data_IF_673550643938
#
_entry.id   IF_673550643938
#
_cell.length_a   1.000
_cell.length_b   1.000
_cell.length_c   1.000
_cell.angle_alpha   90.00
_cell.angle_beta   90.00
_cell.angle_gamma   90.00
#
_symmetry.space_group_name_H-M   'P 1'
#
loop_
_entity.id
_entity.type
_entity.pdbx_description
1 polymer ?
#
# COMPACT_ATOMS: atom_id res chain seq x y z
N UNK A 1 1.20 13.16 17.08
CA UNK A 1 0.13 12.14 16.31
C UNK A 1 0.55 10.84 16.87
N UNK A 2 0.34 9.80 16.37
CA UNK A 2 0.99 8.54 16.20
C UNK A 2 1.72 8.42 14.92
N UNK A 3 2.89 7.65 14.41
CA UNK A 3 3.64 7.28 13.30
C UNK A 3 2.87 6.23 12.45
N UNK A 4 2.67 6.19 11.61
CA UNK A 4 1.67 5.50 10.58
C UNK A 4 2.84 4.85 9.46
N UNK A 5 2.82 3.34 9.54
CA UNK A 5 2.96 3.23 8.46
C UNK A 5 1.72 2.72 7.00
N UNK A 6 2.32 2.28 6.31
CA UNK A 6 0.77 2.37 4.96
C UNK A 6 1.41 1.19 3.98
N UNK A 7 0.04 0.50 3.61
CA UNK A 7 -0.22 0.18 2.44
C UNK A 7 -0.80 0.65 1.59
N UNK A 8 -0.28 1.35 0.32
CA UNK A 8 -1.01 1.64 -0.85
C UNK A 8 -0.71 1.65 -1.63
N UNK A 9 -1.44 1.73 -3.50
CA UNK A 9 -1.61 1.94 -4.41
C UNK A 9 -2.45 2.83 -5.19
N UNK A 10 -1.57 3.41 -6.56
CA UNK A 10 -2.79 4.52 -7.59
C UNK A 10 -3.35 3.55 -8.41
N UNK A 11 -4.56 4.63 -8.59
CA UNK A 11 -5.06 4.13 -9.93
C UNK A 11 -5.95 5.40 -10.52
N UNK A 12 -5.49 5.98 -11.57
CA UNK A 12 -5.82 6.98 -12.80
C UNK A 12 -7.29 6.64 -13.25
N UNK A 13 -7.72 8.04 -12.66
CA UNK A 13 -9.06 8.45 -12.98
C UNK A 13 -9.35 8.57 -14.40
N UNK A 14 -10.74 8.28 -14.90
CA UNK A 14 -11.49 8.56 -16.35
C UNK A 14 -11.97 9.82 -16.20
N UNK A 15 -11.52 11.08 -15.76
CA UNK A 15 -11.58 12.59 -15.62
C UNK A 15 -11.81 12.54 -13.61
N UNK A 16 -13.30 12.73 -13.18
CA UNK A 16 -13.65 12.99 -11.64
C UNK A 16 -14.13 11.42 -11.23
N UNK A 17 -14.53 10.43 -11.53
CA UNK A 17 -15.25 9.70 -11.61
C UNK A 17 -14.61 8.40 -10.72
N UNK A 18 -14.98 8.75 -9.59
CA UNK A 18 -13.94 7.88 -8.38
C UNK A 18 -14.69 6.57 -8.21
N UNK A 19 -15.89 6.26 -8.89
CA UNK A 19 -16.61 5.42 -8.29
C UNK A 19 -16.80 4.15 -8.67
N UNK A 20 -15.86 3.64 -9.97
CA UNK A 20 -15.15 2.52 -10.31
C UNK A 20 -14.03 2.05 -9.36
N UNK A 21 -13.27 2.97 -9.06
CA UNK A 21 -12.19 2.81 -8.46
C UNK A 21 -12.36 2.23 -6.81
N UNK A 22 -13.53 3.24 -6.04
CA UNK A 22 -14.10 2.66 -4.61
C UNK A 22 -14.84 1.55 -4.75
N UNK A 23 -15.19 0.96 -5.69
CA UNK A 23 -16.04 -0.04 -5.72
C UNK A 23 -14.97 -1.25 -5.63
N UNK A 24 -13.69 -1.21 -6.59
CA UNK A 24 -12.91 -1.77 -6.27
C UNK A 24 -12.23 -2.18 -4.92
N UNK A 25 -11.79 -1.22 -4.32
CA UNK A 25 -11.61 -1.07 -2.86
C UNK A 25 -12.28 -1.30 -1.55
N UNK A 26 -13.94 -1.15 -1.90
CA UNK A 26 -14.75 -1.77 -1.08
C UNK A 26 -14.59 -3.22 -0.65
N UNK A 27 -14.58 -4.16 -2.24
CA UNK A 27 -14.48 -5.49 -2.37
C UNK A 27 -12.72 -6.19 -1.67
N UNK A 28 -12.16 -4.80 -1.47
CA UNK A 28 -10.93 -5.51 -0.68
C UNK A 28 -11.09 -5.04 1.00
N UNK A 29 -11.89 -4.34 1.04
CA UNK A 29 -12.57 -4.05 2.16
C UNK A 29 -12.97 -5.13 3.06
N UNK A 30 -14.10 -5.35 2.22
CA UNK A 30 -14.57 -6.85 2.31
C UNK A 30 -13.92 -8.21 3.23
N UNK A 31 -12.82 -8.43 1.63
CA UNK A 31 -12.45 -9.81 1.66
C UNK A 31 -11.29 -9.19 3.00
N UNK A 32 -10.66 -8.32 3.57
CA UNK A 32 -9.94 -8.16 4.81
C UNK A 32 -10.83 -7.93 5.99
N UNK A 33 -11.90 -8.33 6.29
CA UNK A 33 -12.69 -8.41 7.26
C UNK A 33 -13.10 -6.88 7.78
N UNK A 34 -12.76 -6.20 7.15
CA UNK A 34 -12.78 -4.44 7.56
C UNK A 34 -14.35 -3.64 7.04
N UNK A 35 -15.03 -4.63 6.13
CA UNK A 35 -16.15 -3.55 5.30
C UNK A 35 -17.42 -4.26 7.06
N UNK A 36 -18.07 -2.77 7.43
CA UNK A 36 -19.34 -3.09 7.89
C UNK A 36 -20.06 -1.60 7.58
N UNK A 37 -21.18 -1.64 8.16
CA UNK A 37 -22.77 -0.94 7.70
C UNK A 37 -22.14 1.05 7.70
N UNK A 38 -21.21 1.18 8.94
CA UNK A 38 -20.29 2.68 8.92
C UNK A 38 -19.64 2.31 7.82
N UNK A 39 -18.45 2.09 7.48
CA UNK A 39 -17.90 2.07 6.19
C UNK A 39 -18.57 2.30 5.00
N UNK A 40 -19.47 1.70 4.98
CA UNK A 40 -20.51 1.80 3.73
C UNK A 40 -20.91 2.88 3.72
N UNK A 41 -21.66 3.41 4.72
CA UNK A 41 -22.58 4.91 5.00
C UNK A 41 -21.55 5.95 4.42
N UNK A 42 -20.30 5.53 5.37
CA UNK A 42 -19.24 6.53 4.71
C UNK A 42 -18.68 6.85 2.86
N UNK A 43 -18.48 5.55 2.41
CA UNK A 43 -18.32 5.47 1.18
C UNK A 43 -19.23 6.06 0.11
N UNK A 44 -20.82 5.38 0.51
CA UNK A 44 -21.47 6.20 -0.35
C UNK A 44 -21.67 7.59 -0.19
N UNK A 45 -21.27 8.56 0.54
CA UNK A 45 -20.86 9.75 1.14
C UNK A 45 -19.53 10.33 0.52
N UNK A 46 -18.83 9.56 0.14
CA UNK A 46 -17.89 10.03 -0.03
C UNK A 46 -18.21 11.07 -2.47
N UNK A 47 -17.69 11.97 -1.74
CA UNK A 47 -17.65 13.23 -2.63
C UNK A 47 -16.48 13.72 -4.09
N UNK A 48 -16.48 13.63 -5.01
CA UNK A 48 -15.33 14.27 -5.64
C UNK A 48 -15.75 15.89 -5.52
N UNK A 49 -14.67 16.58 -4.33
CA UNK A 49 -14.81 18.11 -4.44
C UNK A 49 -14.00 18.96 -4.79
N UNK A 50 -14.41 19.95 -5.40
CA UNK A 50 -13.09 20.60 -6.00
C UNK A 50 -13.32 21.96 -5.35
N UNK A 51 -12.05 22.16 -4.63
CA UNK A 51 -11.84 23.98 -3.88
C UNK A 51 -11.74 25.10 -4.94
N UNK A 52 -11.78 26.47 -4.96
CA UNK A 52 -11.65 27.08 -5.54
C UNK A 52 -10.28 27.36 -6.48
N UNK A 53 -9.47 27.17 -5.42
CA UNK A 53 -7.54 26.93 -5.51
C UNK A 53 -7.67 25.78 -6.55
N UNK A 54 -8.40 24.75 -6.83
CA UNK A 54 -8.00 23.78 -7.57
C UNK A 54 -7.87 22.64 -6.86
N UNK A 55 -7.75 22.45 -5.21
CA UNK A 55 -7.80 21.65 -4.75
C UNK A 55 -8.51 20.42 -4.65
N UNK A 56 -8.50 19.14 -4.51
CA UNK A 56 -9.94 18.17 -4.49
C UNK A 56 -9.23 17.44 -3.05
N UNK A 57 -10.60 17.16 -2.42
CA UNK A 57 -10.59 16.51 -1.48
C UNK A 57 -12.07 15.38 -1.33
N UNK A 58 -12.06 14.39 -1.18
CA UNK A 58 -13.15 12.94 -0.87
C UNK A 58 -13.53 13.79 0.37
N UNK A 59 -14.77 13.98 0.81
CA UNK A 59 -15.55 13.83 2.04
C UNK A 59 -15.31 12.48 2.96
N UNK A 60 -15.33 13.46 4.04
CA UNK A 60 -15.20 12.26 5.40
C UNK A 60 -14.54 10.89 4.98
N UNK A 61 -13.36 11.15 5.04
CA UNK A 61 -11.96 9.91 4.91
C UNK A 61 -11.56 9.23 6.33
N UNK A 62 -12.25 9.54 7.66
CA UNK A 62 -12.29 9.42 8.57
C UNK A 62 -12.88 7.58 9.12
N UNK A 63 -12.13 6.89 8.12
CA UNK A 63 -12.33 5.55 8.37
C UNK A 63 -12.35 5.03 10.09
N UNK A 64 -11.62 5.30 11.08
CA UNK A 64 -11.11 4.79 11.87
C UNK A 64 -10.34 3.74 11.59
N UNK A 65 -9.58 3.01 12.89
CA UNK A 65 -9.10 1.84 12.97
C UNK A 65 -9.80 0.52 13.43
N UNK A 66 -9.88 -0.38 12.39
CA UNK A 66 -10.62 -1.61 12.48
C UNK A 66 -9.73 -3.02 12.65
N UNK A 67 -10.28 -4.12 12.96
CA UNK A 67 -9.28 -5.29 13.17
C UNK A 67 -9.57 -5.87 11.65
N UNK A 68 -8.46 -6.65 11.14
CA UNK A 68 -8.85 -7.26 10.10
C UNK A 68 -9.07 -8.84 10.39
N UNK A 69 -9.43 -9.86 9.35
CA UNK A 69 -9.67 -11.45 9.45
C UNK A 69 -8.08 -11.50 9.89
N UNK A 70 -6.96 -11.04 9.55
CA UNK A 70 -5.63 -11.79 9.54
C UNK A 70 -5.17 -11.73 10.58
N UNK A 71 -5.11 -10.76 11.37
CA UNK A 71 -4.65 -10.68 12.60
C UNK A 71 -5.41 -9.51 13.62
N UNK A 72 -4.30 -9.55 14.91
CA UNK A 72 -5.31 -8.22 15.99
C UNK A 72 -5.07 -6.95 15.55
N UNK A 73 -3.61 -6.73 14.74
CA UNK A 73 -3.09 -5.91 14.17
C UNK A 73 -4.44 -4.65 12.95
N UNK A 74 -4.74 -4.12 13.71
CA UNK A 74 -5.92 -2.46 13.09
C UNK A 74 -4.81 -2.14 11.89
N UNK A 75 -6.13 -1.85 10.57
CA UNK A 75 -5.80 -0.89 10.03
C UNK A 75 -7.03 0.25 9.60
N UNK A 76 -6.58 1.39 9.22
CA UNK A 76 -7.27 2.39 9.03
C UNK A 76 -7.25 2.61 7.30
N UNK A 77 -8.63 2.80 6.79
CA UNK A 77 -8.87 2.83 5.28
C UNK A 77 -8.95 3.97 4.77
N UNK A 78 -7.79 4.87 4.21
CA UNK A 78 -7.41 5.99 3.56
C UNK A 78 -7.79 6.28 2.45
N UNK A 79 -8.12 7.09 1.61
CA UNK A 79 -8.47 7.71 0.28
C UNK A 79 -7.59 8.82 0.06
N UNK A 80 -6.90 9.38 -1.22
CA UNK A 80 -6.60 10.76 -1.08
C UNK A 80 -6.67 10.93 -2.73
N UNK A 81 -6.80 12.17 -3.36
CA UNK A 81 -7.10 12.79 -4.15
C UNK A 81 -5.81 13.22 -4.63
N UNK A 82 -5.40 13.08 -6.04
CA UNK A 82 -4.20 13.57 -6.62
C UNK A 82 -4.34 14.03 -7.95
N UNK A 83 -4.48 15.44 -8.48
CA UNK A 83 -4.58 16.40 -9.32
C UNK A 83 -3.22 16.95 -9.90
N UNK A 84 -3.37 16.99 -11.27
CA UNK A 84 -2.13 18.19 -11.27
C UNK A 84 -2.03 19.51 -10.75
N UNK A 85 -3.21 20.08 -10.23
CA UNK A 85 -3.32 21.52 -9.84
C UNK A 85 -2.81 20.81 -7.67
N UNK A 86 -2.81 19.92 -7.17
CA UNK A 86 -1.79 19.62 -6.26
C UNK A 86 -0.39 19.23 -6.10
N UNK A 87 -0.56 18.35 -7.31
CA UNK A 87 1.12 17.90 -7.56
C UNK A 87 1.16 17.97 -9.42
N UNK A 88 1.59 18.96 -9.50
CA UNK A 88 2.45 18.79 -11.12
C UNK A 88 2.67 17.40 -11.71
N UNK A 89 3.65 16.37 -10.91
CA UNK A 89 3.86 15.41 -11.80
C UNK A 89 2.83 14.68 -12.43
N UNK A 90 1.53 14.96 -11.77
CA UNK A 90 0.58 13.71 -12.30
C UNK A 90 -0.12 14.84 -13.27
N UNK A 91 0.51 14.15 -14.48
CA UNK A 91 -0.45 14.75 -15.88
C UNK A 91 -2.04 14.84 -16.00
N UNK A 92 -2.89 13.38 -15.14
CA UNK A 92 -4.16 13.22 -15.16
C UNK A 92 -4.53 13.44 -13.56
N UNK A 93 -5.76 12.78 -13.38
CA UNK A 93 -6.27 12.88 -12.10
C UNK A 93 -6.28 11.12 -11.15
N UNK A 94 -5.88 11.19 -10.40
CA UNK A 94 -5.29 9.87 -9.98
C UNK A 94 -5.91 9.76 -8.14
N UNK A 95 -6.75 8.45 -8.15
CA UNK A 95 -6.39 8.44 -6.54
C UNK A 95 -5.88 6.67 -5.35
N UNK A 96 -5.77 7.58 -4.42
CA UNK A 96 -4.52 6.31 -3.57
C UNK A 96 -5.71 5.47 -3.08
N UNK A 97 -5.24 4.44 -2.50
CA UNK A 97 -6.24 3.90 -1.80
C UNK A 97 -4.94 2.99 -0.88
N UNK A 98 -5.13 3.38 0.73
CA UNK A 98 -4.03 3.34 1.73
C UNK A 98 -5.11 2.72 2.89
N UNK A 99 -4.17 1.66 3.69
CA UNK A 99 -4.36 0.97 4.75
C UNK A 99 -2.99 1.14 5.60
N UNK A 100 -3.50 1.91 6.61
CA UNK A 100 -2.59 3.06 7.56
C UNK A 100 -2.89 1.84 9.01
N UNK A 101 -1.51 1.65 9.32
CA UNK A 101 -1.11 0.91 10.60
C UNK A 101 -0.28 1.82 11.62
N UNK A 102 -0.90 1.82 12.62
CA UNK A 102 0.12 2.79 13.80
C UNK A 102 1.37 1.54 13.77
N UNK A 103 2.41 2.37 13.38
CA UNK A 103 3.77 1.86 12.91
C UNK A 103 4.36 1.21 14.33
N UNK A 104 3.63 1.52 16.13
CA UNK A 104 4.05 1.01 17.31
C UNK A 104 3.69 -0.36 17.31
N UNK A 105 2.31 -0.82 17.18
CA UNK A 105 2.00 -2.29 16.74
C UNK A 105 2.85 -3.09 15.90
N UNK A 106 3.86 -2.78 15.17
CA UNK A 106 4.34 -3.74 14.18
C UNK A 106 5.62 -3.65 14.20
N UNK A 107 6.33 -2.26 14.81
CA UNK A 107 7.90 -2.23 14.97
C UNK A 107 8.20 -2.69 16.68
N UNK A 108 9.47 -3.41 16.58
CA UNK A 108 10.33 -2.93 17.26
C UNK A 108 11.15 -2.25 17.53
N UNK A 109 10.93 -1.48 18.88
CA UNK A 109 11.69 -0.50 19.30
C UNK A 109 13.20 -0.80 20.10
N UNK A 110 13.22 -2.46 20.35
CA UNK A 110 14.54 -2.56 20.82
C UNK A 110 16.01 -2.04 19.47
N UNK A 111 15.39 -2.69 18.48
CA UNK A 111 15.89 -3.01 16.99
C UNK A 111 15.82 -2.17 15.64
N UNK A 112 14.71 -1.47 15.93
CA UNK A 112 13.91 -0.34 14.74
C UNK A 112 13.59 -1.93 13.66
N UNK A 113 13.44 -3.28 13.79
CA UNK A 113 13.21 -4.34 13.17
C UNK A 113 11.28 -3.89 12.73
N UNK A 114 11.09 -4.47 12.14
CA UNK A 114 9.31 -5.11 11.82
C UNK A 114 9.11 -6.54 12.88
N UNK A 115 8.30 -6.39 13.92
CA UNK A 115 7.75 -7.57 14.73
C UNK A 115 7.75 -9.19 13.98
N UNK A 116 8.25 -10.28 13.68
CA UNK A 116 8.03 -11.46 13.24
C UNK A 116 6.56 -11.64 12.43
N UNK A 117 5.44 -11.24 12.62
CA UNK A 117 4.28 -11.50 12.19
C UNK A 117 3.89 -10.67 11.22
N UNK A 118 4.64 -9.69 11.48
CA UNK A 118 4.13 -8.45 10.52
C UNK A 118 4.83 -8.30 9.21
N UNK A 119 5.60 -9.36 8.45
CA UNK A 119 5.63 -9.53 6.98
C UNK A 119 5.02 -10.20 7.02
N UNK A 120 4.49 -11.49 7.33
CA UNK A 120 3.01 -12.23 6.88
C UNK A 120 1.60 -11.63 7.12
N UNK A 121 1.43 -10.58 7.63
CA UNK A 121 0.35 -9.76 7.67
C UNK A 121 0.56 -8.97 6.83
N UNK A 122 1.63 -8.00 6.76
CA UNK A 122 1.48 -7.19 5.50
C UNK A 122 1.65 -7.78 3.56
N UNK A 123 1.97 -8.80 3.79
CA UNK A 123 1.63 -9.68 2.45
C UNK A 123 0.21 -10.23 2.53
N UNK A 124 -0.20 -10.42 3.51
CA UNK A 124 -1.57 -11.07 2.95
C UNK A 124 -2.72 -9.66 2.72
N UNK A 125 -2.05 -8.68 3.25
CA UNK A 125 -2.74 -7.13 2.87
C UNK A 125 -2.53 -6.51 1.28
N UNK A 126 -1.29 -6.95 1.01
CA UNK A 126 -0.92 -6.35 -0.80
C UNK A 126 -1.81 -7.41 -0.93
N UNK A 127 -0.97 -8.54 -1.15
CA UNK A 127 -2.03 -9.45 -2.21
C UNK A 127 -3.39 -9.06 -2.29
N UNK A 128 -4.43 -9.20 -1.45
CA UNK A 128 -5.65 -8.75 -1.15
C UNK A 128 -5.84 -7.31 -2.53
N UNK A 129 -5.18 -6.05 -1.89
CA UNK A 129 -4.88 -5.02 -2.51
C UNK A 129 -4.87 -5.47 -3.52
N UNK A 130 -3.90 -5.92 -4.38
CA UNK A 130 -3.38 -6.45 -5.90
C UNK A 130 -4.50 -7.24 -6.58
N UNK A 131 -5.24 -8.01 -5.78
CA UNK A 131 -6.23 -8.76 -6.67
C UNK A 131 -7.59 -7.09 -7.30
N UNK A 132 -7.85 -6.49 -7.24
CA UNK A 132 -8.00 -5.90 -7.71
C UNK A 132 -7.70 -4.35 -8.42
N UNK A 133 -6.45 -4.48 -7.75
CA UNK A 133 -5.50 -3.04 -8.28
C UNK A 133 -4.06 -3.67 -9.05
N UNK A 134 -4.07 -3.25 -10.41
CA UNK A 134 -2.65 -3.44 -10.87
C UNK A 134 -2.21 -2.49 -12.24
N UNK A 135 -2.67 -1.11 -11.80
CA UNK A 135 -2.02 -0.36 -12.31
C UNK A 135 -0.36 0.03 -11.87
N UNK A 136 -0.60 0.70 -10.94
CA UNK A 136 0.69 0.47 -10.21
C UNK A 136 1.25 -1.13 -9.71
N UNK A 137 2.12 -0.81 -8.72
CA UNK A 137 2.28 -1.74 -7.72
C UNK A 137 1.24 -1.04 -6.31
N UNK A 138 1.42 -2.32 -5.04
CA UNK A 138 0.94 -2.16 -4.04
C UNK A 138 2.40 -2.04 -2.81
N UNK A 139 2.39 -0.68 -2.33
CA UNK A 139 3.98 -0.83 -1.57
C UNK A 139 3.26 -0.77 -0.37
N UNK A 140 4.37 -1.88 0.63
CA UNK A 140 4.31 -0.85 1.88
C UNK A 140 5.58 -0.61 2.98
N UNK A 141 4.82 0.93 3.26
CA UNK A 141 6.14 1.73 3.50
C UNK A 141 5.95 2.06 4.80
N UNK A 142 7.19 2.76 5.41
CA UNK A 142 6.95 3.23 6.46
C UNK A 142 6.70 4.76 6.78
N UNK A 143 6.77 5.63 8.03
CA UNK A 143 6.48 6.99 7.85
C UNK A 143 7.50 7.67 7.44
N UNK A 144 8.82 6.99 7.41
CA UNK A 144 9.75 7.61 7.24
C UNK A 144 9.81 7.53 5.02
N UNK A 145 9.19 7.08 5.01
CA UNK A 145 8.85 7.01 3.47
C UNK A 145 7.53 7.48 2.85
N UNK A 146 6.64 8.54 3.80
CA UNK A 146 5.25 9.04 3.62
C UNK A 146 5.93 10.49 2.37
N UNK A 147 4.81 10.08 1.52
CA UNK A 147 5.01 10.95 0.56
C UNK A 147 6.13 10.84 -0.62
N UNK A 148 6.70 9.89 -0.49
CA UNK A 148 7.91 9.50 -1.48
C UNK A 148 7.28 8.72 -2.88
N UNK A 149 7.84 8.98 -3.86
CA UNK A 149 7.54 7.93 -5.39
C UNK A 149 7.72 6.20 -5.49
N UNK A 150 7.13 5.57 -5.36
CA UNK A 150 7.18 4.32 -5.72
C UNK A 150 6.87 3.40 -7.17
N UNK A 151 6.06 4.84 -7.44
CA UNK A 151 5.20 3.86 -8.65
C UNK A 151 5.39 4.23 -10.03
N UNK A 152 6.63 4.77 -10.33
CA UNK A 152 6.77 5.30 -11.57
C UNK A 152 5.88 5.93 -12.34
N UNK A 153 4.94 6.33 -11.92
CA UNK A 153 4.13 7.19 -12.52
C UNK A 153 4.86 8.99 -12.56
N UNK A 154 5.32 9.73 -11.51
CA UNK A 154 5.56 10.79 -11.37
C UNK A 154 7.30 11.26 -11.41
N UNK A 155 8.06 10.07 -10.95
CA UNK A 155 9.51 9.66 -11.17
C UNK A 155 10.03 8.79 -11.69
N UNK A 156 10.85 9.42 -13.04
CA UNK A 156 12.06 8.16 -13.28
C UNK A 156 12.86 7.80 -12.85
N UNK A 157 13.39 8.37 -11.33
CA UNK A 157 14.57 7.75 -10.90
C UNK A 157 14.54 6.25 -10.39
N UNK A 158 14.92 5.84 -10.89
CA UNK A 158 15.13 4.40 -10.79
C UNK A 158 15.56 4.10 -8.92
N UNK A 159 16.20 5.04 -8.80
CA UNK A 159 16.67 4.61 -7.40
C UNK A 159 15.27 4.41 -6.34
N UNK A 160 14.83 5.50 -6.49
CA UNK A 160 13.90 6.08 -5.87
C UNK A 160 12.58 5.13 -5.80
N UNK A 161 12.05 4.17 -7.11
CA UNK A 161 11.34 3.17 -6.70
C UNK A 161 11.43 2.14 -6.27
N UNK A 162 12.81 2.00 -5.67
CA UNK A 162 12.90 0.75 -4.37
C UNK A 162 12.90 1.35 -2.95
N UNK A 163 12.60 2.63 -2.93
CA UNK A 163 12.42 3.10 -1.42
C UNK A 163 11.01 2.60 -0.67
N UNK A 164 10.72 1.15 -0.66
CA UNK A 164 9.38 0.69 0.14
C UNK A 164 10.43 -0.67 0.88
N UNK A 165 9.80 -1.05 1.99
CA UNK A 165 9.63 -2.60 2.80
C UNK A 165 9.39 -3.36 2.29
N UNK A 166 8.34 -3.68 1.54
CA UNK A 166 7.67 -4.77 0.86
C UNK A 166 6.36 -4.28 -0.18
N UNK A 167 6.70 -4.99 -1.43
CA UNK A 167 5.73 -4.60 -2.85
C UNK A 167 5.40 -5.93 -3.05
N UNK A 168 4.26 -6.15 -4.28
CA UNK A 168 4.11 -6.76 -5.09
C UNK A 168 3.57 -5.86 -6.62
N UNK A 169 4.61 -5.38 -7.43
CA UNK A 169 4.69 -4.96 -8.15
C UNK A 169 4.30 -6.10 -9.88
N UNK A 170 3.38 -5.28 -10.61
CA UNK A 170 2.78 -5.88 -11.86
C UNK A 170 3.66 -6.03 -12.97
N UNK A 171 4.08 -7.31 -13.02
CA UNK A 171 4.99 -7.19 -14.26
C UNK A 171 5.15 -7.22 -15.50
N UNK A 172 4.76 -6.21 -16.13
CA UNK A 172 4.01 -5.06 -17.22
C UNK A 172 5.16 -3.99 -16.67
N UNK A 173 5.80 -3.54 -15.50
CA UNK A 173 6.21 -2.48 -14.79
C UNK A 173 7.55 -2.92 -14.55
N UNK A 174 8.52 -3.95 -15.02
CA UNK A 174 9.84 -4.55 -14.77
C UNK A 174 10.36 -3.70 -14.85
N UNK A 175 10.25 -3.10 -15.87
CA UNK A 175 11.48 -2.46 -16.96
C UNK A 175 11.48 -0.98 -16.51
N UNK A 176 10.50 -0.17 -15.52
CA UNK A 176 10.31 0.94 -14.72
C UNK A 176 11.73 0.92 -13.86
N UNK A 177 11.75 -0.24 -13.22
CA UNK A 177 12.28 -0.64 -11.60
C UNK A 177 14.17 -0.62 -12.12
N UNK A 178 14.43 -0.84 -13.47
CA UNK A 178 15.83 -1.26 -13.62
C UNK A 178 16.50 -2.60 -12.94
N UNK A 179 17.91 -2.01 -12.12
CA UNK A 179 18.53 -3.06 -11.66
C UNK A 179 17.92 -3.37 -10.23
N UNK A 180 18.21 -4.20 -9.47
CA UNK A 180 16.99 -4.98 -7.99
C UNK A 180 18.54 -4.35 -7.31
N UNK A 181 18.54 -3.24 -6.22
CA UNK A 181 19.41 -3.40 -5.08
C UNK A 181 20.18 -4.52 -4.32
N UNK A 182 20.75 -4.57 -3.10
CA UNK A 182 21.60 -5.61 -3.44
C UNK A 182 21.15 -6.03 -1.60
N UNK A 183 19.82 -5.32 -1.14
CA UNK A 183 19.01 -5.51 0.11
C UNK A 183 17.92 -6.12 -0.08
N UNK A 184 17.78 -5.81 -1.15
CA UNK A 184 16.30 -6.55 -2.14
C UNK A 184 16.24 -7.97 -2.36
N UNK A 185 15.11 -8.83 -1.55
CA UNK A 185 14.58 -10.22 -2.37
C UNK A 185 13.76 -9.89 -3.46
N UNK A 186 14.08 -10.68 -4.24
CA UNK A 186 12.48 -10.66 -5.07
C UNK A 186 12.08 -12.13 -5.71
N UNK A 187 10.83 -12.54 -6.31
CA UNK A 187 10.27 -13.46 -6.06
C UNK A 187 9.20 -13.33 -7.73
N UNK A 188 9.98 -13.74 -8.52
CA UNK A 188 8.99 -13.71 -9.94
C UNK A 188 7.78 -14.65 -9.91
N UNK A 189 6.82 -14.21 -10.45
CA UNK A 189 5.52 -15.10 -11.23
C UNK A 189 5.27 -14.67 -12.44
N UNK A 190 4.26 -15.18 -12.86
CA UNK A 190 3.39 -14.71 -14.31
C UNK A 190 3.21 -13.35 -14.40
N UNK A 191 2.53 -13.11 -13.23
CA UNK A 191 1.79 -11.87 -13.29
C UNK A 191 2.53 -10.79 -12.33
N UNK A 192 2.77 -11.25 -11.55
CA UNK A 192 3.63 -10.02 -10.41
C UNK A 192 5.18 -10.52 -10.14
N UNK A 193 5.87 -9.44 -9.79
CA UNK A 193 7.07 -9.36 -8.96
C UNK A 193 6.85 -8.59 -7.78
N UNK A 194 7.08 -10.30 -6.29
CA UNK A 194 6.99 -9.62 -5.11
C UNK A 194 8.83 -9.20 -4.67
N UNK A 195 8.51 -8.20 -3.90
CA UNK A 195 10.05 -7.16 -3.62
C UNK A 195 9.98 -6.96 -1.96
N UNK A 196 10.79 -6.94 -1.35
CA UNK A 196 11.14 -7.07 -0.07
C UNK A 196 12.52 -6.42 0.43
N UNK A 197 12.79 -5.44 1.50
CA UNK A 197 13.86 -5.06 1.81
C UNK A 197 14.26 -6.05 3.26
N UNK A 198 15.29 -6.65 2.76
CA UNK A 198 15.66 -7.61 3.75
C UNK A 198 16.23 -7.02 5.07
N UNK A 199 16.67 -6.05 5.23
CA UNK A 199 17.22 -5.62 6.44
C UNK A 199 16.38 -5.13 7.37
N UNK A 200 15.20 -4.73 6.79
CA UNK A 200 13.52 -4.09 7.77
C UNK A 200 13.16 -5.38 8.60
N UNK A 201 13.28 -6.43 8.13
CA UNK A 201 12.60 -7.26 8.60
C UNK A 201 13.56 -8.43 9.60
N UNK A 202 12.47 -8.97 10.72
CA UNK A 202 13.91 -9.69 11.57
C UNK A 202 12.76 -11.46 10.75
N UNK A 203 13.70 -11.68 9.68
CA UNK A 203 13.85 -12.90 8.71
C UNK A 203 14.53 -13.62 9.77
N UNK A 204 14.98 -13.66 10.99
CA UNK A 204 15.84 -15.29 11.35
C UNK A 204 14.72 -15.69 11.93
N UNK A 205 14.23 -16.68 11.08
CA UNK A 205 13.17 -17.58 11.57
C UNK A 205 12.98 -18.98 9.89
N UNK A 206 14.00 -19.86 10.25
CA UNK A 206 13.84 -20.73 9.81
C UNK A 206 14.69 -21.77 8.38
N UNK A 207 15.54 -21.50 7.81
CA UNK A 207 16.41 -22.33 6.98
C UNK A 207 17.18 -23.40 7.73
N UNK A 208 16.42 -23.61 8.79
CA UNK A 208 17.50 -25.02 9.40
C UNK A 208 16.25 -25.75 10.13
N UNK A 209 15.70 -26.93 9.59
CA UNK A 209 15.28 -27.86 10.07
C UNK A 209 14.48 -29.46 9.23
N UNK A 210 15.14 -29.01 7.72
CA UNK A 210 14.92 -30.41 6.35
C UNK A 210 16.07 -31.21 6.65
N UNK A 211 16.75 -31.48 7.88
CA UNK A 211 18.01 -32.51 7.29
C UNK A 211 18.34 -33.20 7.71
N UNK A 212 17.67 -33.70 9.60
CA UNK A 212 17.97 -34.62 10.21
C UNK A 212 15.99 -35.21 10.36
N UNK A 213 15.64 -36.26 9.82
CA UNK A 213 15.43 -37.67 10.29
C UNK A 213 15.11 -38.72 8.80
N UNK A 214 16.74 -38.84 8.74
CA UNK A 214 16.21 -40.26 8.04
C UNK A 214 16.35 -41.50 9.26
#
# INVERSE_FOLDING_TARGET
MPELSNIQTYEKLNGNDIKPSIKKFAKVLERIGVWDSEIEKQFDLLEWKVEDNGFVYLSNSDFGFRKTDFSEIKVRPNLLAWTPAIDKTFENNWISFDLLIETGTIRDFQNGNYKELTFRFVKKLVKEMATEFNQTGVYFTDEAQDGEDFDGIRVSDQNKLWNFDYALIPKKLKELYGEKPKNFRTKETDNWIEAWNQDNWNEKIKSTNAQHRL
#
